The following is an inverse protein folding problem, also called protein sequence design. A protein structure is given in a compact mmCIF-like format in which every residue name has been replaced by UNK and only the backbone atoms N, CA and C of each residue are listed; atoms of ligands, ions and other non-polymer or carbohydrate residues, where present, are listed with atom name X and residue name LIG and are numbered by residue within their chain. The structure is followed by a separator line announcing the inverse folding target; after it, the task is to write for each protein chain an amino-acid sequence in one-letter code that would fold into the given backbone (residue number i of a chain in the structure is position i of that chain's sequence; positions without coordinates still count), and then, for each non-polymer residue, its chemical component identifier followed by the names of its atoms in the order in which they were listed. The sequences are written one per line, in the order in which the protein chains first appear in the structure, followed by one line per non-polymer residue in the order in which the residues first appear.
data_IF_370901037499
#
_entry.id   IF_370901037499
#
_cell.length_a   1.000
_cell.length_b   1.000
_cell.length_c   1.000
_cell.angle_alpha   90.00
_cell.angle_beta   90.00
_cell.angle_gamma   90.00
#
_symmetry.space_group_name_H-M   'P 1'
#
loop_
_entity.id
_entity.type
_entity.pdbx_description
1 polymer ?
#
# COMPACT_ATOMS: atom_id res chain seq x y z
N UNK A 1 -9.61 -0.20 37.10
CA UNK A 1 -9.08 -0.31 35.94
C UNK A 1 -10.79 0.16 34.73
N UNK A 2 -10.07 1.87 34.06
CA UNK A 2 -10.68 1.95 33.10
C UNK A 2 -10.80 1.39 31.84
N UNK A 3 -11.92 1.01 31.30
CA UNK A 3 -11.94 0.35 29.95
C UNK A 3 -11.57 1.50 29.09
N UNK A 4 -10.51 1.66 28.07
CA UNK A 4 -10.36 2.17 26.88
C UNK A 4 -10.78 1.90 25.77
N UNK A 5 -12.33 1.95 25.43
CA UNK A 5 -13.11 1.99 23.85
C UNK A 5 -12.41 2.08 22.82
N UNK A 6 -11.26 1.29 21.90
CA UNK A 6 -10.78 1.38 20.30
C UNK A 6 -12.08 1.27 19.64
N UNK A 7 -12.30 2.45 18.63
CA UNK A 7 -12.69 1.77 17.29
C UNK A 7 -11.95 1.46 16.52
N UNK A 8 -12.11 0.32 15.73
CA UNK A 8 -11.31 0.03 14.52
C UNK A 8 -11.82 -0.70 13.22
N UNK A 9 -12.13 0.24 12.01
CA UNK A 9 -12.73 -0.09 11.10
C UNK A 9 -12.44 -1.82 10.10
N UNK A 10 -13.37 -2.06 9.83
CA UNK A 10 -12.86 -3.37 9.22
C UNK A 10 -12.09 -3.23 7.75
N UNK A 11 -12.42 -2.14 7.53
CA UNK A 11 -10.61 -1.85 6.12
C UNK A 11 -9.47 -2.02 6.69
N UNK A 12 -8.96 -1.65 7.89
CA UNK A 12 -7.36 -1.77 8.25
C UNK A 12 -7.22 -1.76 9.37
N UNK A 13 -5.81 -2.77 10.33
CA UNK A 13 -5.38 -2.56 11.32
C UNK A 13 -5.45 -1.60 12.42
N UNK A 14 -5.88 -0.41 12.08
CA UNK A 14 -5.80 0.76 12.69
C UNK A 14 -6.97 0.93 13.73
N UNK A 15 -6.02 1.15 14.75
CA UNK A 15 -7.18 1.76 15.87
C UNK A 15 -7.56 3.15 15.93
N UNK A 16 -8.50 3.34 16.51
CA UNK A 16 -8.88 5.20 16.81
C UNK A 16 -9.93 4.98 18.33
N UNK A 17 -8.88 6.35 19.08
CA UNK A 17 -10.14 6.71 20.16
C UNK A 17 -11.59 6.99 20.06
N UNK A 18 -11.72 7.55 18.71
CA UNK A 18 -12.82 8.42 18.89
C UNK A 18 -13.92 7.47 17.42
N UNK A 19 -14.96 7.15 17.91
CA UNK A 19 -15.83 6.95 16.59
C UNK A 19 -15.84 8.00 15.33
N UNK A 20 -15.51 9.19 15.42
CA UNK A 20 -15.26 10.25 14.40
C UNK A 20 -14.15 9.61 13.65
N UNK A 21 -13.28 9.33 14.48
CA UNK A 21 -11.53 9.32 13.60
C UNK A 21 -11.79 7.78 13.14
N UNK A 22 -11.88 7.04 13.26
CA UNK A 22 -12.54 5.41 12.82
C UNK A 22 -13.70 6.10 10.92
N UNK A 23 -14.39 6.31 11.59
CA UNK A 23 -15.47 6.93 9.98
C UNK A 23 -14.77 7.66 9.16
N UNK A 24 -14.09 8.60 9.67
CA UNK A 24 -13.04 9.71 8.81
C UNK A 24 -12.05 8.73 8.35
N UNK A 25 -11.76 7.75 9.10
CA UNK A 25 -10.14 7.09 7.89
C UNK A 25 -11.21 5.76 7.34
N UNK A 26 -12.18 5.18 7.13
CA UNK A 26 -12.83 4.76 6.37
C UNK A 26 -12.94 5.12 5.26
N UNK A 27 -13.60 6.26 5.08
CA UNK A 27 -13.87 7.05 3.85
C UNK A 27 -12.10 7.44 2.87
N UNK A 28 -11.38 7.12 3.74
CA UNK A 28 -10.15 7.69 2.76
C UNK A 28 -9.59 6.34 3.00
N UNK A 29 -9.74 5.22 3.10
CA UNK A 29 -8.88 4.07 3.40
C UNK A 29 -8.95 3.54 2.15
N UNK A 30 -7.43 3.27 1.83
CA UNK A 30 -7.27 2.64 0.38
C UNK A 30 -7.05 0.74 0.21
N UNK A 31 -7.80 0.68 1.36
CA UNK A 31 -7.85 -0.94 1.75
C UNK A 31 -9.63 -1.04 2.12
N UNK A 32 -9.78 -0.05 1.89
CA UNK A 32 -11.64 -0.02 1.58
C UNK A 32 -12.17 0.02 0.85
N UNK A 33 -12.25 -1.41 0.04
CA UNK A 33 -13.06 -1.69 -1.27
C UNK A 33 -14.61 -0.62 -1.50
N UNK A 34 -15.28 -0.69 -0.73
CA UNK A 34 -16.12 1.11 -0.25
C UNK A 34 -15.57 2.20 -1.80
N UNK A 35 -13.95 2.44 -1.44
CA UNK A 35 -13.57 3.35 -1.66
C UNK A 35 -13.00 3.22 -3.19
N UNK A 36 -13.27 1.85 -3.79
CA UNK A 36 -13.32 1.70 -5.04
C UNK A 36 -11.12 1.92 -5.31
N UNK A 37 -10.88 1.85 -4.74
CA UNK A 37 -9.16 2.13 -4.53
C UNK A 37 -8.19 1.17 -5.09
N UNK A 38 -7.06 1.41 -5.74
CA UNK A 38 -6.19 0.70 -6.34
C UNK A 38 -5.97 -0.61 -5.54
N UNK A 39 -5.48 -0.74 -4.06
CA UNK A 39 -5.55 -1.86 -3.52
C UNK A 39 -6.32 -2.85 -3.20
N UNK A 40 -7.36 -1.97 -3.49
CA UNK A 40 -8.62 -3.44 -3.05
C UNK A 40 -9.19 -4.19 -4.99
N UNK A 41 -8.39 -3.23 -5.77
CA UNK A 41 -8.53 -3.74 -7.29
C UNK A 41 -8.32 -5.16 -7.35
N UNK A 42 -9.08 -6.08 -8.59
CA UNK A 42 -8.49 -7.28 -8.69
C UNK A 42 -6.93 -6.75 -9.70
N UNK A 43 -7.08 -6.09 -10.47
CA UNK A 43 -5.63 -5.51 -11.19
C UNK A 43 -4.71 -5.26 -10.55
N UNK A 44 -4.43 -4.81 -9.25
CA UNK A 44 -3.65 -4.56 -8.51
C UNK A 44 -2.40 -5.56 -8.34
N UNK A 45 -1.23 -5.37 -8.56
CA UNK A 45 -0.29 -5.98 -8.90
C UNK A 45 0.69 -5.49 -7.72
N UNK A 46 1.49 -6.25 -6.94
CA UNK A 46 2.44 -5.77 -5.88
C UNK A 46 3.30 -6.83 -6.35
N UNK A 47 4.64 -7.03 -6.55
CA UNK A 47 5.74 -7.56 -7.24
C UNK A 47 7.19 -6.70 -6.57
N UNK A 48 8.13 -7.36 -7.31
CA UNK A 48 9.52 -6.78 -6.20
C UNK A 48 10.60 -6.86 -7.38
N UNK A 49 11.53 -5.81 -7.34
CA UNK A 49 12.51 -5.82 -8.21
C UNK A 49 13.86 -5.67 -7.32
N UNK A 50 15.07 -6.52 -7.78
CA UNK A 50 16.19 -6.25 -6.82
C UNK A 50 17.04 -5.12 -7.63
N UNK A 51 17.29 -4.60 -6.53
CA UNK A 51 18.12 -3.61 -6.95
C UNK A 51 19.68 -4.02 -6.56
N UNK A 52 20.28 -3.74 -6.99
CA UNK A 52 21.53 -4.25 -7.40
C UNK A 52 22.44 -3.28 -6.78
N UNK A 53 23.37 -3.53 -5.98
CA UNK A 53 24.39 -2.71 -5.35
C UNK A 53 25.58 -2.69 -5.50
N UNK A 54 26.77 -1.66 -6.37
CA UNK A 54 27.63 -2.08 -6.18
C UNK A 54 29.06 -2.46 -5.42
N UNK A 55 29.76 -3.55 -5.04
CA UNK A 55 30.44 -3.23 -3.76
C UNK A 55 31.08 -1.81 -3.47
N UNK A 56 31.28 -1.88 -2.56
CA UNK A 56 31.87 -0.70 -1.60
C UNK A 56 33.28 -1.10 -0.13
N UNK A 57 34.24 -0.78 -0.95
CA UNK A 57 34.92 -1.35 0.08
C UNK A 57 35.62 -2.45 0.17
N UNK A 58 35.30 -3.30 1.54
CA UNK A 58 35.08 -4.96 1.71
C UNK A 58 34.18 -5.99 1.52
N UNK A 59 32.84 -5.14 0.85
CA UNK A 59 31.61 -6.02 0.05
C UNK A 59 31.72 -6.61 -0.67
N UNK A 60 31.19 -7.94 -0.90
CA UNK A 60 31.40 -8.76 -2.03
C UNK A 60 30.22 -7.84 -3.38
N UNK A 61 29.58 -8.37 -4.49
CA UNK A 61 28.34 -8.31 -5.25
C UNK A 61 27.95 -8.91 -4.46
N UNK A 62 26.37 -8.67 -4.16
CA UNK A 62 25.39 -9.56 -3.72
C UNK A 62 25.24 -9.01 -2.25
N UNK A 63 26.03 -8.69 -1.73
CA UNK A 63 26.15 -8.40 -0.13
C UNK A 63 24.89 -7.14 0.49
N UNK A 64 25.00 -6.34 -0.46
CA UNK A 64 23.88 -5.53 0.11
C UNK A 64 22.84 -5.26 -0.98
N UNK A 65 22.48 -6.45 -2.18
CA UNK A 65 21.60 -6.13 -2.42
C UNK A 65 19.87 -6.24 -1.83
N UNK A 66 18.95 -5.57 -2.43
CA UNK A 66 17.82 -5.61 -1.80
C UNK A 66 16.52 -5.37 -2.54
N UNK A 67 15.67 -6.26 -2.25
CA UNK A 67 14.41 -6.18 -2.91
C UNK A 67 13.54 -4.46 -2.62
N UNK A 68 13.17 -4.66 -3.84
CA UNK A 68 12.23 -3.02 -3.82
C UNK A 68 10.82 -3.38 -4.11
N UNK A 69 9.75 -3.18 -3.47
CA UNK A 69 8.37 -3.35 -3.88
C UNK A 69 8.50 -2.55 -4.77
N UNK A 70 6.95 -3.07 -6.02
CA UNK A 70 6.96 -2.28 -6.75
C UNK A 70 5.58 -2.55 -7.01
N UNK A 71 4.57 -1.57 -7.49
CA UNK A 71 3.13 -1.57 -7.41
C UNK A 71 2.83 -0.72 -8.78
N UNK A 72 1.75 -1.96 -9.47
CA UNK A 72 1.24 -1.47 -10.54
C UNK A 72 -0.27 -1.74 -11.18
N UNK A 73 -0.79 -1.70 -11.97
CA UNK A 73 -2.50 -1.38 -12.39
C UNK A 73 -1.89 -2.68 -13.92
N UNK A 74 -2.51 -4.04 -13.49
CA UNK A 74 -2.30 -5.04 -14.94
C UNK A 74 -3.08 -4.19 -15.67
N UNK A 75 -4.08 -3.63 -15.49
CA UNK A 75 -5.46 -3.17 -16.42
C UNK A 75 -4.51 -2.46 -17.79
N UNK A 76 -4.46 -1.31 -17.16
CA UNK A 76 -3.61 0.24 -18.12
C UNK A 76 -2.01 -0.17 -18.13
N UNK A 77 -1.28 -0.96 -17.56
CA UNK A 77 0.19 -0.95 -17.44
C UNK A 77 0.83 0.00 -16.97
N UNK A 78 -0.44 1.29 -15.87
CA UNK A 78 0.59 2.21 -15.21
C UNK A 78 1.12 1.40 -13.78
N UNK A 79 2.10 2.34 -14.10
CA UNK A 79 3.08 2.42 -12.75
C UNK A 79 2.48 3.05 -11.85
N UNK A 80 1.71 2.23 -10.27
CA UNK A 80 1.42 2.98 -9.40
C UNK A 80 2.47 3.60 -8.56
N UNK A 81 3.40 3.26 -8.46
CA UNK A 81 5.15 3.14 -7.79
C UNK A 81 5.68 3.16 -8.57
N UNK A 82 7.05 4.41 -8.91
CA UNK A 82 8.25 3.93 -9.54
C UNK A 82 9.27 4.04 -8.18
N UNK A 83 10.25 3.85 -7.58
CA UNK A 83 10.45 3.86 -6.31
C UNK A 83 11.83 4.68 -6.97
N UNK A 84 12.21 6.15 -6.94
CA UNK A 84 13.44 6.55 -7.52
C UNK A 84 13.29 7.72 -5.98
N UNK A 85 12.54 7.71 -5.21
CA UNK A 85 12.38 8.58 -4.00
C UNK A 85 12.42 7.80 -2.68
N UNK A 86 13.45 8.11 -2.25
CA UNK A 86 13.79 7.88 -0.65
C UNK A 86 12.76 7.21 0.37
N UNK A 87 12.52 6.20 0.82
CA UNK A 87 11.56 5.86 1.96
C UNK A 87 10.89 6.59 2.56
N UNK A 88 10.75 8.19 2.45
CA UNK A 88 9.73 9.14 3.08
C UNK A 88 8.19 9.30 2.76
N UNK A 89 7.51 8.69 3.16
CA UNK A 89 5.75 8.43 3.33
C UNK A 89 5.29 7.74 2.48
N UNK A 90 4.77 6.58 2.81
CA UNK A 90 4.25 5.95 1.74
C UNK A 90 2.42 6.65 1.86
N UNK A 91 2.35 8.17 1.17
CA UNK A 91 1.59 8.87 0.98
C UNK A 91 1.66 9.54 -0.55
N UNK A 92 0.34 8.78 -0.90
CA UNK A 92 -0.13 9.29 -2.12
C UNK A 92 0.15 9.00 -3.64
N UNK A 93 0.18 7.41 -3.81
CA UNK A 93 -0.09 6.88 -5.36
C UNK A 93 -1.04 5.81 -5.58
N UNK A 94 -2.10 5.66 -4.86
CA UNK A 94 -3.15 5.15 -5.06
C UNK A 94 -4.04 5.80 -5.51
N UNK A 95 -4.77 5.36 -6.63
CA UNK A 95 -5.84 6.19 -7.01
C UNK A 95 -6.84 5.78 -6.28
N UNK A 96 -8.16 7.02 -5.43
CA UNK A 96 -9.54 6.33 -5.37
C UNK A 96 -10.15 6.32 -6.48
N UNK A 97 -11.22 5.70 -6.34
CA UNK A 97 -12.58 5.64 -7.56
C UNK A 97 -11.67 5.24 -9.21
N UNK A 98 -10.56 4.16 -8.90
CA UNK A 98 -10.12 3.96 -10.58
C UNK A 98 -11.29 3.27 -11.03
N UNK A 99 -11.43 3.52 -12.51
CA UNK A 99 -12.24 3.79 -13.37
C UNK A 99 -12.36 2.05 -13.87
N UNK A 100 -11.56 1.60 -13.51
CA UNK A 100 -11.53 0.02 -13.76
C UNK A 100 -11.61 -0.91 -12.91
N UNK A 101 -12.25 -0.35 -11.56
CA UNK A 101 -12.26 -1.09 -10.67
C UNK A 101 -13.17 -2.38 -10.11
N UNK A 102 -12.38 -3.31 -10.18
CA UNK A 102 -13.10 -4.70 -9.90
C UNK A 102 -12.95 -5.22 -8.40
N UNK A 103 -14.10 -5.33 -7.80
CA UNK A 103 -13.41 -6.53 -6.58
C UNK A 103 -12.41 -7.41 -6.79
N UNK A 104 -11.81 -7.74 -6.08
CA UNK A 104 -10.92 -9.03 -5.44
C UNK A 104 -11.75 -10.10 -4.70
N UNK A 105 -12.67 -10.77 -5.94
CA UNK A 105 -12.82 -12.31 -5.24
C UNK A 105 -11.66 -12.74 -4.25
N UNK A 106 -12.62 -13.33 -3.07
CA UNK A 106 -11.72 -13.36 -1.75
C UNK A 106 -10.14 -14.61 -1.88
N UNK A 107 -9.46 -14.13 -1.09
CA UNK A 107 -8.37 -15.17 -0.78
C UNK A 107 -8.97 -15.36 1.04
#
# INVERSE_FOLDING_TARGET
MEEIKAYKPKCCSKAYMTKSGARKHKKKCFKNPDNKACLTCKYFIKDYNTVYVPPRGDSNYGDDDYEEPYYFCDFDGKTLMSVHIKPMKLEKHYQSECEHWELKEGD
#
